data_IF_487051706525
#
_entry.id   IF_487051706525
#
_cell.length_a   1.000
_cell.length_b   1.000
_cell.length_c   1.000
_cell.angle_alpha   90.00
_cell.angle_beta   90.00
_cell.angle_gamma   90.00
#
_symmetry.space_group_name_H-M   'P 1'
#
loop_
_entity.id
_entity.type
_entity.pdbx_description
1 polymer ?
#
# COMPACT_ATOMS: atom_id res chain seq x y z
N UNK A 1 -13.12 -11.34 -8.16
CA UNK A 1 -13.02 -10.34 -9.28
C UNK A 1 -11.83 -9.52 -9.45
N UNK A 2 -11.62 -8.59 -8.06
CA UNK A 2 -10.56 -7.24 -7.98
C UNK A 2 -9.36 -8.06 -8.04
N UNK A 3 -9.07 -8.92 -7.18
CA UNK A 3 -7.65 -9.86 -7.67
C UNK A 3 -7.11 -10.46 -8.66
N UNK A 4 -8.26 -10.85 -10.00
CA UNK A 4 -8.29 -11.17 -10.77
C UNK A 4 -7.78 -9.83 -11.50
N UNK A 5 -8.15 -9.03 -11.29
CA UNK A 5 -8.10 -7.43 -12.02
C UNK A 5 -6.56 -7.16 -12.05
N UNK A 6 -6.22 -6.73 -10.77
CA UNK A 6 -5.19 -6.94 -10.01
C UNK A 6 -3.77 -7.39 -10.72
N UNK A 7 -4.04 -9.09 -10.31
CA UNK A 7 -2.92 -9.89 -11.09
C UNK A 7 -2.61 -9.12 -12.53
N UNK A 8 -3.88 -9.19 -13.77
CA UNK A 8 -3.59 -9.48 -14.90
C UNK A 8 -3.05 -7.53 -15.25
N UNK A 9 -3.36 -6.69 -14.47
CA UNK A 9 -2.99 -5.29 -14.44
C UNK A 9 -0.99 -5.90 -14.42
N UNK A 10 -0.63 -6.17 -13.38
CA UNK A 10 0.74 -6.65 -12.97
C UNK A 10 0.90 -8.00 -13.86
N UNK A 11 0.44 -8.35 -14.68
CA UNK A 11 1.70 -9.44 -15.44
C UNK A 11 1.87 -8.79 -16.92
N UNK A 12 1.86 -7.42 -17.21
CA UNK A 12 1.96 -6.85 -17.90
C UNK A 12 2.82 -5.68 -17.29
N UNK A 13 3.42 -6.01 -16.12
CA UNK A 13 4.43 -5.46 -15.28
C UNK A 13 4.02 -3.85 -14.95
N UNK A 14 3.17 -3.84 -14.64
CA UNK A 14 2.82 -2.43 -14.11
C UNK A 14 2.89 -3.18 -12.29
N UNK A 15 3.58 -1.69 -11.87
CA UNK A 15 3.18 -1.60 -10.47
C UNK A 15 2.29 -0.73 -10.18
N UNK A 16 1.00 -1.53 -9.01
CA UNK A 16 -0.23 -0.97 -8.71
C UNK A 16 0.40 -0.47 -7.20
N UNK A 17 -0.11 0.92 -7.07
CA UNK A 17 0.06 1.83 -5.65
C UNK A 17 -1.86 2.17 -5.45
N UNK A 18 -2.59 1.12 -4.93
CA UNK A 18 -4.09 1.31 -4.64
C UNK A 18 -3.97 2.63 -3.26
N UNK A 19 -5.26 3.44 -3.01
CA UNK A 19 -5.28 3.74 -2.07
C UNK A 19 -6.38 2.94 -1.27
N UNK A 20 -5.61 2.83 0.10
CA UNK A 20 -6.57 1.89 1.15
C UNK A 20 -7.36 3.09 1.81
N UNK A 21 -8.45 2.80 2.39
CA UNK A 21 -9.60 3.73 2.72
C UNK A 21 -10.05 3.05 3.85
N UNK A 22 -10.24 2.93 5.37
CA UNK A 22 -10.60 2.76 6.68
C UNK A 22 -11.51 3.76 7.23
N UNK A 23 -12.58 3.02 7.90
CA UNK A 23 -13.85 3.55 8.47
C UNK A 23 -15.11 3.66 7.98
N UNK A 24 -15.33 2.70 6.52
CA UNK A 24 -16.22 2.10 6.38
C UNK A 24 -17.69 2.36 7.29
N UNK A 25 -18.94 2.53 6.68
CA UNK A 25 -19.74 1.92 8.08
C UNK A 25 -19.56 0.25 7.55
N UNK A 26 -19.34 -0.12 6.12
CA UNK A 26 -19.32 -1.83 6.33
C UNK A 26 -18.22 -2.59 7.00
N UNK A 27 -16.96 -1.60 7.29
CA UNK A 27 -15.91 -2.32 7.46
C UNK A 27 -16.12 -3.38 9.10
N UNK A 28 -15.48 -4.28 8.87
CA UNK A 28 -15.58 -5.25 9.95
C UNK A 28 -14.46 -4.80 10.90
N UNK A 29 -14.25 -5.74 11.95
CA UNK A 29 -12.98 -5.71 13.50
C UNK A 29 -11.99 -6.56 12.32
N UNK A 30 -12.15 -7.03 11.35
CA UNK A 30 -11.18 -7.90 10.35
C UNK A 30 -10.05 -6.71 9.39
N UNK A 31 -11.06 -5.97 9.15
CA UNK A 31 -10.70 -5.01 7.76
C UNK A 31 -9.28 -4.63 7.86
N UNK A 32 -8.13 -4.46 8.90
CA UNK A 32 -7.21 -4.35 8.54
C UNK A 32 -6.13 -5.36 8.17
N UNK A 33 -6.54 -6.74 9.07
CA UNK A 33 -6.35 -8.24 8.37
C UNK A 33 -6.14 -8.76 7.31
N UNK A 34 -7.51 -8.37 6.95
CA UNK A 34 -8.05 -8.82 5.52
C UNK A 34 -7.40 -7.94 4.26
N UNK A 35 -7.05 -6.67 4.85
CA UNK A 35 -6.46 -5.78 4.16
C UNK A 35 -4.85 -6.27 3.81
N UNK A 36 -4.24 -6.35 5.01
CA UNK A 36 -2.91 -6.52 4.73
C UNK A 36 -2.54 -8.50 3.99
N UNK A 37 -3.70 -9.48 4.29
CA UNK A 37 -3.43 -10.47 3.92
C UNK A 37 -3.80 -10.23 2.18
N UNK A 38 -4.83 -9.49 2.09
CA UNK A 38 -4.70 -9.16 0.39
C UNK A 38 -3.62 -8.63 -0.64
N UNK A 39 -2.83 -8.03 0.30
CA UNK A 39 -1.93 -7.49 -0.48
C UNK A 39 -0.76 -8.64 -0.70
N UNK A 40 -0.83 -9.69 0.58
CA UNK A 40 0.05 -10.49 0.49
C UNK A 40 -0.28 -11.74 -0.77
N UNK A 41 -1.56 -11.63 -0.77
CA UNK A 41 -2.41 -12.65 -1.99
C UNK A 41 -2.15 -12.26 -3.43
N UNK A 42 -2.06 -10.73 -3.50
CA UNK A 42 -1.93 -10.26 -5.03
C UNK A 42 -0.68 -9.38 -5.12
N UNK A 43 0.47 -9.62 -4.36
CA UNK A 43 1.58 -9.39 -4.29
C UNK A 43 1.51 -7.48 -4.66
N UNK A 44 1.06 -7.10 -3.79
CA UNK A 44 0.74 -5.75 -4.29
C UNK A 44 2.19 -4.75 -3.39
N UNK A 45 3.01 -4.12 -3.62
CA UNK A 45 4.31 -3.91 -3.29
C UNK A 45 4.15 -1.82 -2.64
N UNK A 46 3.00 -1.59 -3.63
CA UNK A 46 2.69 0.02 -2.83
C UNK A 46 1.60 0.17 -2.48
N UNK A 47 1.18 1.09 -1.65
CA UNK A 47 0.02 1.63 -1.49
C UNK A 47 -0.12 2.99 -0.51
N UNK A 48 -1.38 3.24 -0.69
CA UNK A 48 -1.67 4.85 0.43
C UNK A 48 -2.82 4.90 1.62
N UNK A 49 -2.80 4.14 2.57
CA UNK A 49 -3.80 4.12 3.47
C UNK A 49 -4.41 5.67 4.10
N UNK A 50 -5.16 5.54 4.15
CA UNK A 50 -6.20 6.90 4.97
C UNK A 50 -7.26 6.34 5.57
N UNK A 51 -7.51 7.52 6.27
CA UNK A 51 -9.17 7.00 6.84
C UNK A 51 -10.08 7.98 5.88
N UNK A 52 -11.47 7.66 6.27
CA UNK A 52 -12.18 8.02 5.21
C UNK A 52 -12.77 9.41 5.84
N UNK A 53 -12.50 10.27 5.03
CA UNK A 53 -13.01 11.37 5.13
C UNK A 53 -14.38 12.29 3.79
N UNK A 54 -14.95 12.63 4.65
CA UNK A 54 -16.29 13.36 3.61
C UNK A 54 -15.56 14.69 3.00
N UNK A 55 -15.12 14.70 1.81
CA UNK A 55 -15.16 15.99 1.01
C UNK A 55 -16.23 16.95 0.60
N UNK A 56 -16.10 18.18 1.21
CA UNK A 56 -17.20 19.32 1.15
C UNK A 56 -17.77 19.20 -0.49
N UNK A 57 -19.14 19.31 -0.81
CA UNK A 57 -19.98 19.24 -1.55
C UNK A 57 -19.82 17.39 -2.50
N UNK A 58 -19.62 16.70 -2.09
CA UNK A 58 -19.52 14.98 -1.97
C UNK A 58 -21.04 15.04 -1.74
N UNK A 59 -21.42 13.39 -2.04
CA UNK A 59 -22.71 12.77 -1.56
C UNK A 59 -22.47 12.30 -0.22
N UNK A 60 -21.35 11.93 0.24
CA UNK A 60 -20.62 11.71 1.51
C UNK A 60 -20.95 12.35 2.65
N UNK A 61 -20.35 14.20 1.91
CA UNK A 61 -20.35 14.62 3.24
C UNK A 61 -21.68 15.40 3.78
N UNK A 62 -22.85 15.10 2.60
CA UNK A 62 -24.37 15.24 2.86
C UNK A 62 -25.18 14.61 3.54
N UNK A 63 -24.74 13.62 3.54
CA UNK A 63 -25.34 12.54 4.29
C UNK A 63 -24.50 12.57 5.18
N UNK A 64 -23.24 12.54 5.94
CA UNK A 64 -22.91 12.70 7.38
C UNK A 64 -23.49 14.32 7.99
N UNK A 65 -23.17 15.27 7.21
CA UNK A 65 -24.35 16.27 7.89
C UNK A 65 -25.69 16.02 8.43
N UNK A 66 -26.54 15.54 7.29
CA UNK A 66 -27.58 14.86 7.71
C UNK A 66 -27.76 14.38 8.98
N UNK A 67 -27.13 12.99 9.42
CA UNK A 67 -27.15 12.35 10.16
C UNK A 67 -26.15 12.99 11.33
N UNK A 68 -25.88 14.01 11.50
CA UNK A 68 -25.01 14.76 12.85
C UNK A 68 -23.74 14.15 12.53
N UNK A 69 -23.16 13.08 11.63
CA UNK A 69 -21.77 12.77 11.71
C UNK A 69 -20.55 13.55 11.53
N UNK A 70 -20.99 14.60 10.55
CA UNK A 70 -20.15 15.61 10.54
C UNK A 70 -19.58 16.52 11.67
N UNK A 71 -18.10 16.61 11.30
CA UNK A 71 -17.16 17.12 12.52
C UNK A 71 -17.04 18.36 12.19
N UNK A 72 -17.85 19.17 12.38
CA UNK A 72 -17.10 20.83 11.80
C UNK A 72 -15.88 21.39 12.48
N UNK A 73 -14.78 21.49 11.65
CA UNK A 73 -13.74 22.24 12.13
C UNK A 73 -13.78 23.66 11.64
N UNK A 74 -13.41 24.50 12.27
CA UNK A 74 -13.30 25.62 11.66
C UNK A 74 -11.64 26.25 10.88
N UNK A 75 -11.12 25.27 10.73
CA UNK A 75 -9.91 25.19 9.81
C UNK A 75 -10.19 24.10 8.97
N UNK A 76 -10.01 24.02 7.75
CA UNK A 76 -9.98 23.39 6.31
C UNK A 76 -8.80 22.59 6.84
N UNK A 77 -9.88 21.36 6.48
CA UNK A 77 -8.72 20.00 7.13
C UNK A 77 -7.85 19.62 5.74
N UNK A 78 -6.62 20.01 5.87
CA UNK A 78 -5.75 19.82 4.66
C UNK A 78 -5.55 17.85 4.47
N UNK A 79 -6.09 17.84 3.07
CA UNK A 79 -5.45 16.48 2.75
C UNK A 79 -4.70 15.82 2.99
N UNK A 80 -3.57 16.48 3.55
CA UNK A 80 -2.21 15.78 3.99
C UNK A 80 -2.04 15.26 5.66
N UNK A 81 -3.01 15.14 6.55
CA UNK A 81 -3.01 14.24 7.16
C UNK A 81 -3.65 13.40 7.68
N UNK A 82 -3.28 11.98 7.07
CA UNK A 82 -3.83 11.05 6.77
C UNK A 82 -4.46 10.29 7.38
N UNK A 83 -4.36 10.76 9.49
CA UNK A 83 -4.81 10.35 10.29
C UNK A 83 -6.02 10.88 11.12
N UNK A 84 -6.13 11.98 10.28
CA UNK A 84 -7.62 12.81 10.66
C UNK A 84 -8.78 12.43 9.73
N UNK A 85 -9.71 12.94 10.03
CA UNK A 85 -11.45 12.48 9.91
C UNK A 85 -11.67 13.37 10.76
N UNK A 86 -13.12 14.15 9.23
CA UNK A 86 -14.15 14.95 9.44
C UNK A 86 -15.47 13.83 9.78
N UNK A 87 -15.45 12.29 10.09
CA UNK A 87 -16.43 11.86 10.37
C UNK A 87 -16.28 11.06 11.95
N UNK A 88 -17.72 11.17 12.60
CA UNK A 88 -17.91 10.35 13.22
C UNK A 88 -18.42 8.96 12.87
N UNK A 89 -17.06 7.85 12.95
CA UNK A 89 -17.57 6.49 12.80
C UNK A 89 -18.49 5.34 13.91
N UNK A 90 -19.46 4.58 13.31
CA UNK A 90 -19.97 3.94 13.52
C UNK A 90 -19.07 2.73 14.59
N UNK A 91 -18.20 2.54 14.16
CA UNK A 91 -17.35 1.86 14.75
C UNK A 91 -16.60 2.30 16.00
N UNK A 92 -15.69 1.25 16.94
CA UNK A 92 -15.12 2.39 17.98
C UNK A 92 -14.30 3.14 17.78
N UNK A 93 -13.62 4.79 18.06
CA UNK A 93 -12.58 5.48 17.32
C UNK A 93 -11.27 5.26 17.85
N UNK A 94 -11.35 4.36 18.93
CA UNK A 94 -9.87 3.72 19.43
C UNK A 94 -9.50 2.58 19.14
N UNK A 95 -10.56 1.49 18.36
CA UNK A 95 -10.48 0.54 17.84
C UNK A 95 -9.50 0.93 16.07
N UNK A 96 -10.17 1.98 15.33
CA UNK A 96 -10.09 2.33 14.51
C UNK A 96 -8.59 3.09 14.74
N UNK A 97 -8.36 3.87 15.39
CA UNK A 97 -6.74 4.39 15.79
C UNK A 97 -5.75 3.26 15.81
N UNK A 98 -6.40 2.86 16.81
CA UNK A 98 -5.07 1.51 17.34
C UNK A 98 -4.88 0.67 16.03
N UNK A 99 -5.52 -0.07 15.33
CA UNK A 99 -6.06 -1.08 14.29
C UNK A 99 -5.10 -0.09 13.20
N UNK A 100 -5.34 0.82 12.62
CA UNK A 100 -4.70 1.65 11.42
C UNK A 100 -3.15 1.69 12.45
N UNK A 101 -2.50 2.64 13.39
CA UNK A 101 -1.72 2.49 13.55
C UNK A 101 -0.16 1.08 13.63
N UNK A 102 -1.56 -0.09 14.12
CA UNK A 102 -0.96 -1.13 13.97
C UNK A 102 -0.67 -1.74 12.50
N UNK A 103 -1.54 -1.42 11.35
CA UNK A 103 -1.89 -1.66 10.21
C UNK A 103 -0.40 -1.11 9.39
N UNK A 104 -0.05 -0.14 9.89
CA UNK A 104 0.76 0.91 9.19
C UNK A 104 2.55 0.20 9.53
N UNK A 105 2.39 -0.41 11.17
CA UNK A 105 3.55 -0.63 11.70
C UNK A 105 3.97 -2.22 10.79
N UNK A 106 2.79 -2.74 10.79
CA UNK A 106 3.15 -3.87 9.63
C UNK A 106 3.35 -4.22 8.69
N UNK A 107 2.83 -2.97 7.79
CA UNK A 107 2.55 -2.96 6.56
C UNK A 107 4.01 -2.43 5.97
N UNK A 108 4.35 -1.60 6.85
CA UNK A 108 5.66 -0.93 7.14
C UNK A 108 7.32 -1.96 7.21
N UNK A 109 6.89 -3.35 8.12
CA UNK A 109 8.23 -4.01 8.40
C UNK A 109 8.48 -4.46 7.19
N UNK A 110 10.02 -4.18 7.29
CA UNK A 110 10.79 -5.05 6.01
C UNK A 110 10.38 -6.23 5.65
N UNK A 111 10.30 -7.04 7.07
CA UNK A 111 9.89 -8.26 6.12
C UNK A 111 8.72 -9.20 5.60
N UNK A 112 7.50 -7.98 6.61
CA UNK A 112 6.11 -8.19 5.19
C UNK A 112 6.70 -7.40 3.58
N UNK A 113 7.19 -6.61 3.88
CA UNK A 113 7.17 -5.71 2.46
C UNK A 113 7.95 -6.89 1.61
N UNK A 114 9.13 -7.55 2.14
CA UNK A 114 9.81 -8.22 1.36
C UNK A 114 8.58 -9.17 0.72
N UNK A 115 8.08 -9.74 2.06
CA UNK A 115 7.03 -11.00 0.98
C UNK A 115 6.13 -10.33 0.25
N UNK A 116 5.78 -9.51 -0.17
CA UNK A 116 4.69 -8.66 -0.78
C UNK A 116 5.75 -8.64 -2.12
N UNK A 117 6.92 -8.01 -1.93
CA UNK A 117 7.92 -8.00 -3.29
C UNK A 117 8.13 -9.39 -4.12
N UNK A 118 8.20 -10.15 -3.10
CA UNK A 118 8.86 -11.73 -3.14
C UNK A 118 7.43 -12.38 -4.22
N UNK A 119 6.33 -12.01 -3.83
CA UNK A 119 4.94 -12.44 -4.17
C UNK A 119 4.50 -11.74 -5.73
N UNK A 120 5.31 -10.16 -5.92
CA UNK A 120 4.93 -9.81 -7.08
C UNK A 120 5.91 -10.21 -7.89
N UNK A 121 7.15 -10.25 -7.79
CA UNK A 121 8.13 -10.97 -8.64
C UNK A 121 8.33 -12.55 -9.47
N UNK A 122 7.68 -13.04 -8.57
CA UNK A 122 7.11 -14.68 -8.90
C UNK A 122 5.72 -14.07 -9.89
N UNK A 123 4.84 -13.42 -9.23
CA UNK A 123 3.57 -13.10 -10.23
C UNK A 123 4.13 -12.68 -11.72
N UNK A 124 5.01 -11.74 -11.41
CA UNK A 124 5.80 -11.13 -13.11
C UNK A 124 6.37 -12.86 -14.00
N UNK A 125 7.67 -13.19 -12.97
CA UNK A 125 8.45 -13.93 -13.94
C UNK A 125 7.73 -15.01 -14.16
N UNK A 126 6.41 -15.18 -13.90
CA UNK A 126 5.72 -16.58 -14.17
C UNK A 126 5.03 -16.28 -15.36
N UNK A 127 4.74 -14.52 -15.49
CA UNK A 127 4.02 -14.37 -16.83
C UNK A 127 4.22 -14.31 -17.90
N UNK A 128 3.48 -14.67 -19.07
CA UNK A 128 3.72 -14.85 -20.33
C UNK A 128 3.53 -13.45 -21.35
N UNK A 129 3.29 -12.66 -20.55
CA UNK A 129 2.77 -11.11 -20.80
C UNK A 129 3.93 -10.30 -20.69
N UNK A 130 4.97 -10.29 -19.46
CA UNK A 130 5.94 -9.62 -19.07
C UNK A 130 6.88 -9.23 -19.91
N UNK A 131 7.19 -8.45 -20.37
CA UNK A 131 8.45 -7.97 -21.65
C UNK A 131 8.83 -7.00 -20.66
N UNK A 132 10.25 -7.28 -20.09
CA UNK A 132 11.73 -6.61 -19.94
C UNK A 132 11.78 -5.51 -20.46
N UNK A 133 11.76 -4.49 -19.83
CA UNK A 133 12.29 -2.99 -20.62
C UNK A 133 13.50 -2.81 -20.66
N UNK A 134 13.92 -2.75 -21.37
CA UNK A 134 15.93 -2.48 -21.71
C UNK A 134 15.65 -0.90 -21.31
N UNK A 135 16.64 -0.88 -20.28
CA UNK A 135 17.14 0.67 -20.33
C UNK A 135 15.90 1.95 -20.11
N UNK A 136 15.06 2.17 -18.90
CA UNK A 136 14.54 2.96 -18.56
C UNK A 136 15.54 3.51 -17.49
N UNK A 137 16.32 4.69 -18.02
CA UNK A 137 17.30 4.90 -17.09
C UNK A 137 17.00 6.12 -15.95
N UNK A 138 16.55 5.36 -14.76
CA UNK A 138 16.25 5.94 -13.31
C UNK A 138 17.72 6.04 -12.67
N UNK A 139 18.66 6.75 -13.14
CA UNK A 139 20.00 7.40 -12.31
C UNK A 139 20.98 6.51 -11.89
N UNK A 140 22.19 6.31 -11.80
CA UNK A 140 23.39 5.48 -11.93
C UNK A 140 22.73 4.17 -10.88
N UNK A 141 23.08 2.65 -10.67
CA UNK A 141 23.24 1.60 -10.33
C UNK A 141 23.53 1.71 -8.54
N UNK A 142 24.60 3.05 -8.56
CA UNK A 142 25.75 3.14 -7.47
C UNK A 142 24.56 4.49 -7.33
N UNK A 143 24.00 5.25 -7.52
CA UNK A 143 23.58 6.57 -6.60
C UNK A 143 21.74 5.56 -6.40
N UNK A 144 21.41 4.50 -6.43
CA UNK A 144 20.18 3.76 -5.92
C UNK A 144 20.86 2.97 -4.90
N UNK A 145 21.91 2.38 -4.99
CA UNK A 145 23.36 1.76 -3.95
C UNK A 145 22.82 2.38 -2.55
N UNK A 146 23.52 3.56 -2.85
CA UNK A 146 23.56 4.80 -1.71
C UNK A 146 22.51 5.03 -0.86
N UNK A 147 21.58 4.84 -1.87
CA UNK A 147 20.13 5.49 -0.53
C UNK A 147 20.05 4.64 -0.08
N UNK A 148 19.81 3.12 -0.79
CA UNK A 148 19.10 2.14 -0.07
C UNK A 148 20.37 1.66 1.40
N UNK A 149 21.66 2.08 1.24
CA UNK A 149 22.21 1.40 2.65
C UNK A 149 22.39 2.48 3.38
N UNK A 150 21.77 4.18 2.90
CA UNK A 150 21.99 5.38 3.98
C UNK A 150 21.16 4.98 5.56
N UNK A 151 19.73 4.64 5.60
CA UNK A 151 18.52 3.83 6.25
C UNK A 151 19.12 2.61 6.57
N UNK A 152 18.55 2.72 8.14
CA UNK A 152 19.19 1.00 8.60
C UNK A 152 17.57 -0.19 8.19
N UNK A 153 16.55 0.96 8.16
CA UNK A 153 15.23 0.04 7.52
C UNK A 153 15.69 -0.40 5.95
N UNK A 154 16.26 0.76 5.15
CA UNK A 154 16.10 0.24 3.64
C UNK A 154 17.46 -0.78 3.92
N UNK A 155 18.45 -1.05 4.76
CA UNK A 155 19.43 -1.57 4.29
C UNK A 155 18.89 -2.96 4.83
N UNK A 156 17.82 -3.47 5.30
CA UNK A 156 17.35 -5.01 5.77
C UNK A 156 16.68 -5.09 4.35
N UNK A 157 15.94 -3.95 4.01
CA UNK A 157 14.64 -4.52 2.66
C UNK A 157 16.31 -4.85 1.62
N UNK A 158 17.09 -4.27 1.42
CA UNK A 158 18.38 -4.38 0.36
C UNK A 158 19.00 -5.47 0.53
N UNK A 159 19.12 -5.84 1.98
CA UNK A 159 19.87 -7.41 1.57
C UNK A 159 18.54 -8.42 1.58
N UNK A 160 17.69 -8.86 1.99
CA UNK A 160 16.81 -9.35 1.65
C UNK A 160 16.39 -9.24 0.06
N UNK A 161 16.54 -8.72 -0.35
CA UNK A 161 16.41 -8.37 -2.17
C UNK A 161 17.55 -9.08 -3.08
N UNK A 162 18.55 -8.34 -2.27
CA UNK A 162 20.13 -9.22 -2.82
C UNK A 162 20.15 -10.60 -2.80
N UNK A 163 19.53 -11.20 -1.46
CA UNK A 163 19.57 -12.72 -1.22
C UNK A 163 18.50 -13.24 -1.92
N UNK A 164 17.14 -12.54 -2.34
CA UNK A 164 16.18 -13.18 -2.98
C UNK A 164 16.87 -13.15 -4.70
N UNK A 165 17.77 -12.17 -5.16
CA UNK A 165 18.27 -12.42 -6.72
C UNK A 165 19.09 -13.29 -6.80
N UNK A 166 20.05 -13.44 -5.85
CA UNK A 166 21.34 -14.48 -5.97
C UNK A 166 20.55 -15.96 -6.04
N UNK A 167 19.52 -16.14 -5.45
CA UNK A 167 18.61 -17.61 -5.24
C UNK A 167 17.93 -17.66 -6.71
N UNK A 168 17.38 -16.63 -7.29
CA UNK A 168 16.77 -16.39 -9.13
C UNK A 168 17.22 -15.72 -9.38
N UNK A 169 18.38 -15.37 -9.92
CA UNK A 169 19.19 -14.88 -11.02
C UNK A 169 18.28 -14.23 -12.28
N UNK A 170 17.29 -15.27 -12.67
CA UNK A 170 16.49 -14.97 -13.98
C UNK A 170 15.74 -13.90 -13.91
N UNK A 171 15.74 -13.24 -12.31
CA UNK A 171 14.54 -11.76 -12.03
C UNK A 171 14.94 -10.67 -11.95
N UNK A 172 16.79 -10.76 -12.36
CA UNK A 172 17.72 -9.47 -12.29
C UNK A 172 17.21 -8.71 -13.52
N UNK A 173 16.82 -9.51 -14.20
CA UNK A 173 16.61 -8.27 -15.58
C UNK A 173 15.20 -7.74 -15.62
N UNK A 174 14.31 -8.15 -14.47
CA UNK A 174 13.00 -8.25 -14.12
C UNK A 174 12.67 -6.59 -12.87
N UNK A 175 14.27 -6.47 -12.65
CA UNK A 175 14.13 -5.20 -11.16
C UNK A 175 15.38 -4.61 -11.53
N UNK A 176 16.34 -4.95 -12.65
CA UNK A 176 17.48 -3.63 -13.33
C UNK A 176 16.71 -3.13 -14.24
#
# INVERSE_FOLDING_TARGET
VLDQAVRTIQSYGFIIAPGMIFGFDSDTDTVFEETLDFFVDVGLIGGDPSFLMALSGTPLYRRMEQTGRLIKREEEVTVRKKIETNIRYIQDAEFLKKGFVDFIHRYTEPGFQFTRFKKHMDLIMESDTFIPIDHVGYGSPLEYLKIQIKDVQNRKMFMLHIAYLIRKPSTISAVL
#
